data_IF_269122909598
#
_entry.id   IF_269122909598
#
_cell.length_a   1.000
_cell.length_b   1.000
_cell.length_c   1.000
_cell.angle_alpha   90.00
_cell.angle_beta   90.00
_cell.angle_gamma   90.00
#
_symmetry.space_group_name_H-M   'P 1'
#
loop_
_entity.id
_entity.type
_entity.pdbx_description
1 polymer ?
#
# COMPACT_ATOMS: atom_id res chain seq x y z
N UNK A 1 8.90 -10.71 -11.66
CA UNK A 1 7.96 -9.43 -11.59
C UNK A 1 8.14 -8.88 -9.83
N UNK A 2 8.29 -7.54 -9.74
CA UNK A 2 8.03 -7.19 -7.98
C UNK A 2 7.24 -7.70 -7.43
N UNK A 3 6.29 -8.49 -6.68
CA UNK A 3 5.50 -8.33 -5.96
C UNK A 3 4.66 -6.76 -5.47
N UNK A 4 3.54 -5.93 -6.02
CA UNK A 4 3.17 -5.28 -5.04
C UNK A 4 1.39 -5.95 -4.76
N UNK A 5 1.16 -5.52 -3.43
CA UNK A 5 0.05 -5.46 -2.99
C UNK A 5 -1.33 -4.63 -3.01
N UNK A 6 -2.57 -4.32 -2.92
CA UNK A 6 -2.97 -3.22 -2.02
C UNK A 6 -4.11 -3.69 -1.25
N UNK A 7 -3.90 -3.09 -0.04
CA UNK A 7 -4.24 -3.02 1.25
C UNK A 7 -4.94 -1.92 1.70
N UNK A 8 -5.93 -1.79 2.53
CA UNK A 8 -6.70 -0.63 3.15
C UNK A 8 -5.83 -0.05 4.42
N UNK A 9 -6.54 1.50 4.02
CA UNK A 9 -5.87 2.00 5.50
C UNK A 9 -6.90 1.95 6.98
N UNK A 10 -6.45 2.37 7.98
CA UNK A 10 -7.59 2.11 9.13
C UNK A 10 -8.65 2.99 8.59
N UNK A 11 -8.32 3.87 7.47
CA UNK A 11 -9.52 5.20 6.88
C UNK A 11 -10.22 4.42 5.69
N UNK A 12 -10.38 3.03 5.16
CA UNK A 12 -10.38 2.72 3.81
C UNK A 12 -9.99 2.89 2.54
N UNK A 13 -8.94 3.91 3.34
CA UNK A 13 -8.37 4.40 1.44
C UNK A 13 -7.02 3.59 1.63
N UNK A 14 -6.69 3.12 -0.12
CA UNK A 14 -6.11 2.24 -0.58
C UNK A 14 -4.55 2.44 -0.14
N UNK A 15 -3.87 1.51 0.26
CA UNK A 15 -2.50 1.74 0.40
C UNK A 15 -1.33 0.57 -0.73
N UNK A 16 -0.28 0.69 -1.15
CA UNK A 16 0.50 -0.04 -2.22
C UNK A 16 1.20 -0.61 -1.24
N UNK A 17 1.51 -1.92 -1.32
CA UNK A 17 2.95 -2.88 -0.58
C UNK A 17 3.36 -2.83 -1.41
N UNK A 18 4.94 -2.44 -1.39
CA UNK A 18 5.88 -3.07 -2.04
C UNK A 18 7.18 -3.05 -1.54
N UNK A 19 7.75 -4.40 -1.19
CA UNK A 19 9.19 -4.95 -1.17
C UNK A 19 8.86 -4.35 0.95
N UNK A 20 8.33 -5.16 1.11
CA UNK A 20 7.44 -4.62 2.68
C UNK A 20 7.71 -3.05 3.15
N UNK A 21 7.26 -2.36 2.56
CA UNK A 21 6.99 -0.72 2.40
C UNK A 21 5.48 -0.26 2.09
N UNK A 22 4.81 0.50 2.84
CA UNK A 22 3.66 0.78 2.35
C UNK A 22 3.91 2.51 1.87
N UNK A 23 2.61 2.10 0.86
CA UNK A 23 2.88 3.74 0.51
C UNK A 23 1.44 4.23 0.05
N UNK A 24 0.81 5.37 0.01
CA UNK A 24 -0.20 6.29 0.17
C UNK A 24 -0.11 7.33 -1.27
N UNK A 25 -1.76 6.75 -2.04
CA UNK A 25 -1.80 7.86 -3.45
C UNK A 25 -1.58 9.18 -2.85
N UNK A 26 -0.68 9.47 -3.48
CA UNK A 26 -0.14 11.39 -3.70
C UNK A 26 -1.43 11.78 -4.57
N UNK A 27 -1.22 11.30 -5.75
CA UNK A 27 -1.73 11.56 -7.01
C UNK A 27 -2.37 10.69 -8.06
N UNK A 28 -3.29 10.67 -8.60
CA UNK A 28 -3.65 9.93 -10.26
C UNK A 28 -3.77 11.16 -11.19
N UNK A 29 -3.19 10.41 -12.56
CA UNK A 29 -3.51 11.36 -13.61
C UNK A 29 -4.40 9.93 -14.59
N UNK A 30 -4.64 10.03 -15.97
CA UNK A 30 -5.61 9.10 -16.71
C UNK A 30 -4.67 7.46 -16.90
N UNK A 31 -3.55 7.70 -16.71
CA UNK A 31 -2.37 6.59 -17.21
C UNK A 31 -1.58 6.14 -15.86
N UNK A 32 -1.27 7.16 -14.79
CA UNK A 32 -0.36 6.34 -13.34
C UNK A 32 -1.15 7.47 -12.10
N UNK A 33 -0.78 6.60 -11.34
CA UNK A 33 -0.81 6.69 -9.77
C UNK A 33 0.36 7.09 -9.07
N UNK A 34 0.54 7.69 -8.66
CA UNK A 34 1.70 8.52 -8.13
C UNK A 34 2.00 7.79 -6.39
N UNK A 35 2.62 6.99 -5.81
CA UNK A 35 2.12 6.65 -4.38
C UNK A 35 3.35 7.16 -3.64
N UNK A 36 3.68 7.60 -2.70
CA UNK A 36 4.43 7.73 -1.41
C UNK A 36 4.35 7.40 -0.33
N UNK A 37 6.31 7.00 0.03
CA UNK A 37 5.72 6.11 1.34
C UNK A 37 4.64 7.12 2.79
N UNK A 38 4.25 6.55 3.18
CA UNK A 38 3.14 6.50 4.36
C UNK A 38 4.32 7.26 5.45
N UNK A 39 5.75 6.61 5.50
CA UNK A 39 6.46 7.54 6.39
C UNK A 39 7.06 9.16 6.15
N UNK A 40 6.54 9.95 7.57
CA UNK A 40 7.10 11.06 6.75
C UNK A 40 8.66 11.70 6.60
N UNK A 41 8.68 12.19 5.73
CA UNK A 41 9.99 12.39 5.14
C UNK A 41 10.77 11.64 4.31
N UNK A 42 10.14 10.48 4.21
CA UNK A 42 11.07 9.73 3.54
C UNK A 42 10.65 9.77 1.76
N UNK A 43 11.83 9.49 1.19
CA UNK A 43 11.96 9.55 0.18
C UNK A 43 11.03 9.01 -1.07
N UNK A 44 11.15 7.33 -0.74
CA UNK A 44 11.00 7.05 -1.37
C UNK A 44 9.25 6.61 -1.97
N UNK A 45 9.23 6.68 -3.61
CA UNK A 45 7.92 6.62 -3.91
C UNK A 45 8.04 5.85 -4.99
N UNK A 46 6.28 5.13 -5.66
CA UNK A 46 6.37 4.00 -6.48
C UNK A 46 5.20 4.85 -7.31
N UNK A 47 5.44 4.35 -8.81
CA UNK A 47 4.41 4.40 -9.54
C UNK A 47 3.85 3.52 -10.21
N UNK A 48 2.32 3.51 -10.34
CA UNK A 48 1.48 2.23 -11.38
C UNK A 48 0.97 2.84 -11.94
N UNK A 49 0.41 2.20 -13.35
CA UNK A 49 -0.43 2.43 -13.99
C UNK A 49 -1.68 2.78 -13.70
N UNK A 50 -2.54 3.24 -14.33
CA UNK A 50 -4.10 2.81 -13.50
C UNK A 50 -4.57 1.56 -13.72
N UNK A 51 -4.25 0.52 -14.10
CA UNK A 51 -4.41 -0.97 -14.17
C UNK A 51 -4.15 -1.40 -12.84
N UNK A 52 -2.60 -0.59 -12.18
CA UNK A 52 -2.15 -1.20 -10.85
C UNK A 52 -1.16 -1.87 -10.84
N UNK A 53 -0.68 -2.04 -12.49
CA UNK A 53 0.38 -2.08 -12.81
C UNK A 53 1.61 -1.39 -12.67
N UNK A 54 3.05 -2.26 -11.73
CA UNK A 54 4.15 -1.83 -11.34
C UNK A 54 4.63 -0.84 -12.66
N UNK A 55 5.22 0.19 -12.46
CA UNK A 55 5.83 0.82 -13.13
C UNK A 55 7.07 0.95 -13.24
N UNK A 56 7.04 2.00 -11.71
CA UNK A 56 8.66 2.39 -11.91
C UNK A 56 9.30 2.07 -9.57
N UNK A 57 10.36 2.11 -9.18
CA UNK A 57 10.46 2.33 -7.87
C UNK A 57 11.47 3.61 -8.14
N UNK A 58 11.25 4.53 -7.13
CA UNK A 58 12.04 5.74 -6.76
C UNK A 58 12.72 6.16 -5.44
N UNK A 59 13.68 6.65 -5.41
CA UNK A 59 14.17 6.84 -3.91
C UNK A 59 14.69 6.01 -2.69
N UNK A 60 15.12 6.22 -1.82
CA UNK A 60 15.63 4.68 -0.84
C UNK A 60 14.96 5.46 0.13
N UNK A 61 14.80 4.02 1.17
CA UNK A 61 13.96 4.54 2.50
C UNK A 61 15.09 4.89 3.40
N UNK A 62 14.31 5.75 4.44
CA UNK A 62 15.74 6.24 5.29
C UNK A 62 15.01 5.79 6.33
N UNK A 63 13.89 4.45 6.67
CA UNK A 63 13.70 4.07 7.65
C UNK A 63 13.76 2.15 7.68
N UNK A 64 12.87 1.41 8.59
CA UNK A 64 13.22 0.06 8.31
C UNK A 64 11.52 -0.32 7.97
N UNK A 65 11.51 -1.48 7.45
CA UNK A 65 9.98 -1.41 6.88
C UNK A 65 8.86 -1.95 8.15
N UNK A 66 7.71 -1.65 8.44
CA UNK A 66 7.27 -1.95 9.59
C UNK A 66 6.24 -2.77 9.37
N UNK A 67 7.03 -3.73 8.93
CA UNK A 67 6.53 -5.23 8.77
C UNK A 67 5.33 -6.34 9.95
N UNK A 68 5.70 -5.64 11.32
CA UNK A 68 4.55 -5.96 11.94
C UNK A 68 3.09 -5.54 12.01
N UNK A 69 3.07 -3.71 11.25
CA UNK A 69 2.19 -3.06 11.28
C UNK A 69 1.10 -3.84 10.32
N UNK A 70 1.86 -4.77 8.86
CA UNK A 70 1.25 -4.79 7.67
C UNK A 70 0.75 -6.24 8.26
N UNK A 71 0.87 -7.27 8.95
CA UNK A 71 0.85 -8.68 9.06
C UNK A 71 -0.65 -7.99 10.45
N UNK A 72 -0.98 -7.28 11.39
CA UNK A 72 -1.81 -6.30 12.24
C UNK A 72 -2.86 -5.98 10.98
N UNK A 73 -2.54 -5.61 10.29
CA UNK A 73 -3.64 -5.42 8.81
C UNK A 73 -3.90 -5.98 8.23
N UNK A 74 -3.19 -6.88 7.61
CA UNK A 74 -3.94 -7.97 7.10
C UNK A 74 -4.93 -9.02 7.99
N UNK A 75 -4.41 -9.36 9.49
CA UNK A 75 -5.43 -10.07 10.32
C UNK A 75 -6.52 -8.92 10.50
N UNK A 76 -6.43 -7.84 10.75
CA UNK A 76 -7.65 -6.88 11.07
C UNK A 76 -8.60 -6.90 9.33
N UNK A 77 -8.05 -6.99 8.28
CA UNK A 77 -9.13 -7.24 7.09
C UNK A 77 -9.89 -8.28 6.82
N UNK A 78 -9.09 -9.85 7.16
CA UNK A 78 -9.73 -11.20 7.40
C UNK A 78 -10.54 -10.67 8.48
N UNK A 79 -10.60 -10.83 9.94
CA UNK A 79 -11.42 -10.25 11.04
C UNK A 79 -12.78 -9.71 10.45
N UNK A 80 -12.60 -8.49 10.12
CA UNK A 80 -13.52 -7.64 9.26
C UNK A 80 -14.44 -8.41 8.22
N UNK A 81 -13.51 -8.90 7.48
CA UNK A 81 -14.35 -9.70 5.98
C UNK A 81 -15.09 -10.90 7.20
N UNK A 82 -14.48 -12.01 8.02
CA UNK A 82 -15.57 -12.63 8.18
C UNK A 82 -16.29 -12.23 9.04
N UNK A 83 -16.46 -11.55 10.10
CA UNK A 83 -17.78 -10.47 10.70
C UNK A 83 -18.73 -9.90 10.31
N UNK A 84 -18.61 -9.85 8.72
CA UNK A 84 -19.36 -8.95 7.78
C UNK A 84 -20.13 -9.71 7.28
N UNK A 85 -19.42 -11.41 6.62
CA UNK A 85 -20.24 -12.15 5.71
C UNK A 85 -20.54 -13.50 6.53
N UNK A 86 -20.16 -13.49 7.83
CA UNK A 86 -20.34 -14.64 8.66
C UNK A 86 -21.97 -14.81 8.80
N UNK A 87 -22.87 -13.77 9.22
CA UNK A 87 -24.04 -14.07 10.08
C UNK A 87 -24.74 -14.19 8.32
N UNK A 88 -25.73 -15.13 8.36
CA UNK A 88 -26.33 -15.18 7.30
C UNK A 88 -27.84 -14.11 7.11
#
# INVERSE_FOLDING_TARGET
SLAILFINSNKGKPLLVADDYTFKLNKATATTKYWICTIKDCAAKVHTDSNNGLMKSVGNHSHLPEKEKLVVREVREKITFFLKFSHP
#
